data_IF_012001970068
#
_entry.id   IF_012001970068
#
_cell.length_a   1.000
_cell.length_b   1.000
_cell.length_c   1.000
_cell.angle_alpha   90.00
_cell.angle_beta   90.00
_cell.angle_gamma   90.00
#
_symmetry.space_group_name_H-M   'P 1'
#
loop_
_entity.id
_entity.type
_entity.pdbx_description
1 polymer ?
#
# COMPACT_ATOMS: atom_id res chain seq x y z
N UNK A 1 2.16 11.10 -14.32
CA UNK A 1 1.67 10.31 -12.98
C UNK A 1 2.76 9.55 -12.56
N UNK A 2 2.47 9.69 -11.06
CA UNK A 2 3.85 8.75 -10.31
C UNK A 2 3.50 7.42 -9.44
N UNK A 3 4.28 6.10 -10.65
CA UNK A 3 3.43 4.87 -10.11
C UNK A 3 3.96 4.60 -8.98
N UNK A 4 2.96 4.37 -8.23
CA UNK A 4 3.39 4.11 -6.83
C UNK A 4 2.94 2.60 -6.60
N UNK A 5 4.01 2.13 -5.58
CA UNK A 5 3.88 0.51 -5.35
C UNK A 5 4.12 -0.33 -4.14
N UNK A 6 2.90 -0.46 -3.62
CA UNK A 6 3.34 -0.71 -1.90
C UNK A 6 3.54 -2.12 -1.83
N UNK A 7 4.57 -2.47 -1.24
CA UNK A 7 5.15 -3.77 -1.22
C UNK A 7 4.68 -4.82 0.65
N UNK A 8 3.44 -5.29 0.49
CA UNK A 8 2.74 -5.91 1.70
C UNK A 8 3.07 -7.20 2.27
N UNK A 9 2.88 -7.46 3.58
CA UNK A 9 3.05 -9.04 3.95
C UNK A 9 1.86 -9.32 4.80
N UNK A 10 1.20 -10.46 4.43
CA UNK A 10 0.05 -10.96 5.56
C UNK A 10 0.36 -10.41 6.91
N UNK A 11 -0.22 -9.91 7.63
CA UNK A 11 -0.13 -9.52 8.50
C UNK A 11 0.73 -8.43 9.36
N UNK A 12 1.00 -7.51 8.35
CA UNK A 12 1.94 -6.39 8.41
C UNK A 12 1.09 -5.11 9.01
N UNK A 13 1.48 -4.87 10.19
CA UNK A 13 0.54 -3.85 10.84
C UNK A 13 0.64 -2.10 10.19
N UNK A 14 1.96 -2.11 9.36
CA UNK A 14 2.52 -1.26 9.08
C UNK A 14 1.76 -0.94 7.52
N UNK A 15 1.72 -2.27 7.21
CA UNK A 15 0.94 -2.17 5.68
C UNK A 15 -0.28 -1.57 5.60
N UNK A 16 -0.96 -2.19 6.66
CA UNK A 16 -2.17 -1.58 6.39
C UNK A 16 -2.66 -0.18 6.84
N UNK A 17 -1.66 0.38 7.16
CA UNK A 17 -1.78 1.80 7.47
C UNK A 17 -1.21 2.46 6.05
N UNK A 18 -0.53 2.61 6.13
CA UNK A 18 0.27 2.82 4.41
C UNK A 18 -0.65 2.79 3.47
N UNK A 19 -1.68 1.79 3.02
CA UNK A 19 -2.79 1.11 2.47
C UNK A 19 -3.91 2.70 3.01
N UNK A 20 -4.06 2.81 3.87
CA UNK A 20 -5.49 3.65 4.60
C UNK A 20 -4.46 5.16 4.24
N UNK A 21 -3.70 5.66 4.50
CA UNK A 21 -3.15 6.73 3.68
C UNK A 21 -3.55 6.85 2.14
N UNK A 22 -2.96 5.72 1.53
CA UNK A 22 -3.07 6.41 0.26
C UNK A 22 -4.44 6.35 -0.83
N UNK A 23 -5.36 5.57 0.64
CA UNK A 23 -6.69 5.60 0.01
C UNK A 23 -7.24 6.77 0.57
N UNK A 24 -6.73 7.33 1.49
CA UNK A 24 -7.87 8.53 1.94
C UNK A 24 -6.94 9.62 1.06
N UNK A 25 -5.74 9.67 0.62
CA UNK A 25 -5.37 10.64 -0.62
C UNK A 25 -6.10 10.67 -1.64
N UNK A 26 -6.65 9.34 -1.97
CA UNK A 26 -7.40 8.79 -3.54
C UNK A 26 -6.32 8.19 -4.19
N UNK A 27 -5.06 8.17 -3.73
CA UNK A 27 -4.04 7.84 -4.55
C UNK A 27 -3.96 6.17 -5.48
N UNK A 28 -3.94 5.84 -6.02
CA UNK A 28 -3.51 4.82 -7.06
C UNK A 28 -2.68 3.88 -6.87
N UNK A 29 -2.45 3.03 -5.92
CA UNK A 29 -1.00 2.47 -6.29
C UNK A 29 -1.28 0.84 -6.38
N UNK A 30 -0.44 0.31 -6.66
CA UNK A 30 -0.08 -1.29 -7.21
C UNK A 30 0.34 -1.50 -5.78
N UNK A 31 -0.40 -3.09 -5.44
CA UNK A 31 0.13 -3.89 -4.58
C UNK A 31 0.67 -5.10 -4.66
N UNK A 32 1.93 -5.16 -3.95
CA UNK A 32 2.86 -6.60 -3.98
C UNK A 32 2.58 -7.09 -2.87
N UNK A 33 2.47 -8.77 -2.58
CA UNK A 33 2.71 -9.13 -1.57
C UNK A 33 3.82 -9.85 -1.36
N UNK A 34 4.59 -9.82 -0.64
CA UNK A 34 6.26 -10.34 -0.19
C UNK A 34 5.76 -11.21 0.93
N UNK A 35 6.53 -12.54 0.76
CA UNK A 35 6.45 -13.92 1.33
C UNK A 35 7.15 -13.26 2.58
#
# INVERSE_FOLDING_TARGET
MAKVRIYSKAGCPFCVRAKRILDKYGIEYEEVEVR
#
